data_IF_229061979725
#
_entry.id   IF_229061979725
#
_cell.length_a   1.000
_cell.length_b   1.000
_cell.length_c   1.000
_cell.angle_alpha   90.00
_cell.angle_beta   90.00
_cell.angle_gamma   90.00
#
_symmetry.space_group_name_H-M   'P 1'
#
loop_
_entity.id
_entity.type
_entity.pdbx_description
1 polymer ?
#
# COMPACT_ATOMS: atom_id res chain seq x y z
N UNK A 1 -12.37 4.12 -9.56
CA UNK A 1 -13.34 5.10 -9.32
C UNK A 1 -14.15 5.22 -10.85
N UNK A 2 -13.44 5.31 -11.37
CA UNK A 2 -14.33 5.62 -13.19
C UNK A 2 -15.02 4.31 -13.70
N UNK A 3 -14.73 3.17 -13.53
CA UNK A 3 -15.43 2.07 -13.96
C UNK A 3 -16.39 1.66 -13.27
N UNK A 4 -16.34 1.93 -11.75
CA UNK A 4 -17.26 1.37 -10.53
C UNK A 4 -17.07 2.34 -9.63
N UNK A 5 -17.77 3.26 -9.63
CA UNK A 5 -17.83 4.57 -8.62
C UNK A 5 -18.11 3.84 -7.36
N UNK A 6 -17.83 3.99 -5.81
CA UNK A 6 -18.31 3.71 -4.87
C UNK A 6 -20.22 4.43 -4.81
N UNK A 7 -21.26 3.93 -4.16
CA UNK A 7 -22.59 4.62 -4.76
C UNK A 7 -22.37 5.77 -4.01
N UNK A 8 -21.59 6.02 -2.77
CA UNK A 8 -21.31 6.92 -2.03
C UNK A 8 -20.34 8.25 -2.20
N UNK A 9 -19.74 8.05 -3.50
CA UNK A 9 -18.69 8.42 -3.49
C UNK A 9 -18.71 10.04 -3.29
N UNK A 10 -17.47 10.88 -2.74
CA UNK A 10 -17.70 12.33 -2.31
C UNK A 10 -17.10 12.96 -3.40
N UNK A 11 -16.72 12.32 -4.21
CA UNK A 11 -15.40 12.85 -5.19
C UNK A 11 -16.45 12.81 -6.63
N UNK A 12 -16.19 14.39 -7.29
CA UNK A 12 -16.84 14.48 -8.61
C UNK A 12 -15.89 13.64 -9.48
N UNK A 13 -15.81 12.97 -10.85
CA UNK A 13 -15.71 13.09 -11.46
C UNK A 13 -14.31 13.62 -12.52
N UNK A 14 -14.66 15.03 -12.34
CA UNK A 14 -13.88 16.23 -13.21
C UNK A 14 -11.95 16.25 -11.94
N UNK A 15 -12.84 15.88 -10.93
CA UNK A 15 -11.70 15.91 -9.75
C UNK A 15 -10.73 15.15 -9.26
N UNK A 16 -10.95 13.88 -10.31
CA UNK A 16 -10.20 12.63 -9.69
C UNK A 16 -8.41 13.10 -10.12
N UNK A 17 -8.06 13.39 -11.51
CA UNK A 17 -6.79 13.68 -11.99
C UNK A 17 -6.40 14.70 -11.30
N UNK A 18 -6.73 16.12 -10.84
CA UNK A 18 -6.35 16.60 -9.99
C UNK A 18 -5.93 16.44 -8.53
N UNK A 19 -6.93 14.97 -7.81
CA UNK A 19 -6.26 14.51 -6.81
C UNK A 19 -5.43 13.71 -6.42
N UNK A 20 -5.26 12.72 -7.62
CA UNK A 20 -4.61 11.70 -8.16
C UNK A 20 -3.09 12.80 -7.86
N UNK A 21 -2.71 13.57 -9.02
CA UNK A 21 -1.56 14.16 -9.07
C UNK A 21 -1.04 15.01 -8.02
N UNK A 22 -2.06 15.94 -7.12
CA UNK A 22 -1.71 15.90 -5.71
C UNK A 22 -1.52 15.23 -4.48
N UNK A 23 -1.95 13.96 -4.62
CA UNK A 23 -1.69 12.81 -3.62
C UNK A 23 -0.07 12.28 -4.00
N UNK A 24 0.66 12.42 -5.49
CA UNK A 24 1.21 11.69 -5.46
C UNK A 24 2.62 12.52 -5.35
N UNK A 25 2.43 13.90 -5.61
CA UNK A 25 3.07 15.14 -5.34
C UNK A 25 3.75 15.17 -3.90
N UNK A 26 2.43 15.07 -2.70
CA UNK A 26 2.34 14.93 -1.44
C UNK A 26 3.23 13.33 -1.04
N UNK A 27 2.64 12.59 -1.32
CA UNK A 27 3.32 11.36 -1.03
C UNK A 27 4.51 11.66 -1.49
N UNK A 28 4.88 11.67 -2.26
CA UNK A 28 6.77 12.37 -2.55
C UNK A 28 7.24 12.87 -1.60
N UNK A 29 6.76 14.08 -1.45
CA UNK A 29 7.09 15.26 -0.34
C UNK A 29 6.89 15.02 1.31
N UNK A 30 6.11 14.22 1.25
CA UNK A 30 6.39 13.65 2.91
C UNK A 30 7.51 13.09 3.44
N UNK A 31 7.14 13.19 5.03
CA UNK A 31 8.58 13.09 5.46
C UNK A 31 8.14 11.80 6.04
N UNK A 32 7.17 10.69 5.54
CA UNK A 32 7.18 9.54 5.64
C UNK A 32 8.35 8.78 5.81
N UNK A 33 9.31 8.16 6.53
CA UNK A 33 10.49 6.55 6.14
C UNK A 33 9.29 5.89 5.49
N UNK A 34 10.35 5.06 4.75
CA UNK A 34 10.38 3.69 4.23
C UNK A 34 8.87 3.54 3.43
N UNK A 35 8.53 4.59 2.63
CA UNK A 35 7.75 4.71 1.95
C UNK A 35 7.36 3.39 0.66
N UNK A 36 6.48 2.40 0.39
CA UNK A 36 6.92 1.94 -0.80
C UNK A 36 4.86 1.94 -1.46
N UNK A 37 5.29 1.61 -2.46
CA UNK A 37 4.10 1.39 -3.40
C UNK A 37 3.45 0.11 -3.64
N UNK A 38 2.35 -0.62 -3.62
CA UNK A 38 1.92 -2.02 -4.20
C UNK A 38 1.35 -1.59 -5.34
N UNK A 39 1.54 -2.35 -5.93
CA UNK A 39 0.47 -2.42 -7.14
C UNK A 39 0.27 -3.59 -7.55
N UNK A 40 -1.93 -3.15 -7.36
CA UNK A 40 -2.80 -4.34 -7.08
C UNK A 40 -3.31 -4.07 -8.81
N UNK A 41 -2.75 -3.68 -9.81
CA UNK A 41 -3.58 -3.22 -10.89
C UNK A 41 -4.01 -4.61 -11.47
N UNK A 42 -2.91 -5.92 -11.63
CA UNK A 42 -3.15 -7.20 -12.05
C UNK A 42 -2.67 -8.47 -11.52
N UNK A 43 -2.70 -8.00 -9.89
CA UNK A 43 -2.78 -8.83 -8.65
C UNK A 43 -3.66 -9.49 -8.37
N UNK A 44 -3.27 -10.58 -7.98
CA UNK A 44 -4.17 -11.63 -6.88
C UNK A 44 -4.33 -11.41 -5.88
N UNK A 45 -4.88 -11.69 -4.57
CA UNK A 45 -4.78 -11.84 -3.28
C UNK A 45 -3.33 -12.49 -3.11
N UNK A 46 -2.52 -13.30 -3.50
CA UNK A 46 -1.57 -13.41 -2.94
C UNK A 46 -0.47 -13.45 -3.48
N UNK A 47 -0.20 -12.83 -4.88
CA UNK A 47 0.97 -11.34 -5.50
C UNK A 47 0.63 -10.39 -4.58
N UNK A 48 -0.37 -9.65 -4.22
CA UNK A 48 -0.41 -8.52 -3.20
C UNK A 48 -0.10 -8.98 -1.76
N UNK A 49 0.09 -9.88 -1.67
CA UNK A 49 0.17 -10.09 0.21
C UNK A 49 1.85 -10.54 -0.12
N UNK A 50 2.88 -11.16 -1.38
CA UNK A 50 3.64 -11.75 -1.39
C UNK A 50 4.40 -10.00 -1.63
N UNK A 51 3.98 -8.90 -2.12
CA UNK A 51 4.48 -8.03 -2.83
C UNK A 51 5.12 -7.11 -1.64
N UNK A 52 3.74 -6.57 -0.74
CA UNK A 52 3.95 -6.41 0.44
C UNK A 52 4.61 -7.14 1.54
N UNK A 53 4.84 -8.59 1.73
CA UNK A 53 6.10 -8.55 2.54
C UNK A 53 7.30 -8.21 2.17
N UNK A 54 7.65 -8.65 0.63
CA UNK A 54 8.68 -8.01 0.04
C UNK A 54 9.56 -6.79 0.50
N UNK A 55 8.49 -5.88 0.09
CA UNK A 55 8.67 -4.55 0.44
C UNK A 55 8.77 -4.00 2.07
N UNK A 56 8.12 -4.38 3.15
CA UNK A 56 7.79 -4.01 4.31
C UNK A 56 9.51 -5.29 4.50
N UNK A 57 9.69 -6.13 4.32
CA UNK A 57 11.40 -6.93 5.41
C UNK A 57 12.71 -5.89 5.47
N UNK A 58 12.97 -5.22 4.40
CA UNK A 58 14.15 -3.91 4.66
C UNK A 58 13.77 -3.10 5.52
N UNK A 59 12.60 -2.90 6.38
CA UNK A 59 11.97 -2.00 7.23
C UNK A 59 11.52 -2.54 8.74
N UNK A 60 11.65 -3.99 8.71
CA UNK A 60 11.62 -4.62 9.91
C UNK A 60 12.57 -4.63 10.39
N UNK A 61 12.58 -4.21 11.78
CA UNK A 61 13.20 -3.89 13.48
C UNK A 61 13.52 -5.47 13.81
N UNK A 62 14.98 -5.89 14.55
CA UNK A 62 14.97 -7.14 14.91
C UNK A 62 13.84 -7.80 15.63
N UNK A 63 13.52 -6.73 16.78
CA UNK A 63 12.24 -7.39 17.66
C UNK A 63 10.86 -7.79 16.66
N UNK A 64 10.89 -7.25 15.13
CA UNK A 64 9.36 -7.64 14.65
C UNK A 64 9.71 -8.51 13.80
N UNK A 65 11.44 -9.09 13.53
CA UNK A 65 11.66 -10.38 12.83
C UNK A 65 11.70 -11.71 13.74
N UNK A 66 11.92 -11.00 15.30
CA UNK A 66 11.71 -11.94 16.28
C UNK A 66 10.24 -12.49 16.30
N UNK A 67 9.86 -11.68 16.60
CA UNK A 67 7.95 -11.69 16.66
C UNK A 67 7.30 -12.71 15.13
N UNK A 68 7.92 -12.47 14.19
CA UNK A 68 7.38 -13.00 13.31
C UNK A 68 8.02 -14.47 13.40
N UNK A 69 9.29 -14.74 13.24
CA UNK A 69 10.11 -16.49 13.90
C UNK A 69 9.06 -17.21 14.90
N UNK A 70 8.57 -16.44 15.78
CA UNK A 70 7.85 -16.97 17.25
C UNK A 70 6.75 -17.38 16.43
N UNK A 71 5.97 -16.62 15.99
CA UNK A 71 4.87 -17.08 15.01
C UNK A 71 4.98 -18.07 13.95
N UNK A 72 5.92 -17.91 13.41
CA UNK A 72 5.93 -18.99 11.99
C UNK A 72 6.44 -20.76 13.05
N UNK A 73 7.24 -20.49 14.51
CA UNK A 73 7.36 -21.76 14.82
C UNK A 73 6.35 -22.00 15.80
N UNK A 74 5.24 -21.91 15.87
CA UNK A 74 3.77 -21.90 17.01
C UNK A 74 2.98 -22.59 16.18
N UNK A 75 3.43 -22.51 14.40
CA UNK A 75 2.21 -22.67 13.64
C UNK A 75 2.37 -24.26 12.74
#
# INVERSE_FOLDING_TARGET
>A
MEHNPHPNQVIKSSDIEIILDKFETEFSNSQIRNKFVIDTTHQDKAGTLNEFINKIEPFLSQDDIERRNQFIKAT
#
